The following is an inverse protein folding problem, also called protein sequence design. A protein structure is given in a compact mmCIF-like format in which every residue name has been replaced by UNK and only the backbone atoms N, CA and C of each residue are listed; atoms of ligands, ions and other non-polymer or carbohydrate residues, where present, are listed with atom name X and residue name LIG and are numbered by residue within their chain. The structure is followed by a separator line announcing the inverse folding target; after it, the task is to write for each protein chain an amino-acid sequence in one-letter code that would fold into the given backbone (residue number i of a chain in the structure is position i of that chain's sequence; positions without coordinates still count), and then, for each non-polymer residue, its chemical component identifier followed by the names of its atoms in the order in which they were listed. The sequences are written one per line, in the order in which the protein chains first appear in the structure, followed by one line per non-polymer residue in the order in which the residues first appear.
data_IF_209908430431
#
_entry.id   IF_209908430431
#
_cell.length_a   1.000
_cell.length_b   1.000
_cell.length_c   1.000
_cell.angle_alpha   90.00
_cell.angle_beta   90.00
_cell.angle_gamma   90.00
#
_symmetry.space_group_name_H-M   'P 1'
#
loop_
_entity.id
_entity.type
_entity.pdbx_description
1 polymer ?
#
# COMPACT_ATOMS: atom_id res chain seq x y z
N UNK A 1 -6.25 -35.99 -43.35
CA UNK A 1 -6.23 -35.40 -42.14
C UNK A 1 -6.36 -34.29 -41.76
N UNK A 2 -7.41 -33.24 -41.42
CA UNK A 2 -7.75 -32.07 -41.53
C UNK A 2 -7.98 -31.93 -40.26
N UNK A 3 -6.68 -30.63 -39.83
CA UNK A 3 -7.01 -30.07 -38.26
C UNK A 3 -8.29 -29.20 -38.30
N UNK A 4 -8.91 -29.65 -37.44
CA UNK A 4 -10.24 -28.30 -37.60
C UNK A 4 -9.38 -26.97 -37.00
N UNK A 5 -10.11 -25.85 -38.27
CA UNK A 5 -9.72 -24.53 -38.24
C UNK A 5 -9.77 -23.50 -36.88
N UNK A 6 -9.69 -23.00 -35.96
CA UNK A 6 -9.68 -22.23 -35.36
C UNK A 6 -10.95 -21.17 -35.71
N UNK A 7 -12.22 -21.45 -35.05
CA UNK A 7 -13.16 -20.32 -35.24
C UNK A 7 -13.21 -19.40 -34.30
N UNK A 8 -13.05 -18.26 -35.35
CA UNK A 8 -12.80 -16.88 -34.68
C UNK A 8 -14.12 -16.63 -33.65
N UNK A 9 -13.96 -16.70 -32.53
CA UNK A 9 -15.46 -15.89 -31.75
C UNK A 9 -15.82 -14.83 -31.64
N UNK A 10 -16.43 -14.03 -32.14
CA UNK A 10 -16.55 -12.65 -32.45
C UNK A 10 -17.23 -11.85 -31.09
N UNK A 11 -16.53 -12.01 -29.95
CA UNK A 11 -16.30 -11.26 -29.33
C UNK A 11 -15.92 -10.21 -29.33
N UNK A 12 -16.35 -8.74 -28.86
CA UNK A 12 -15.39 -7.72 -28.64
C UNK A 12 -14.39 -8.04 -26.93
N UNK A 13 -13.08 -8.31 -27.65
CA UNK A 13 -12.39 -8.27 -26.31
C UNK A 13 -12.72 -7.55 -25.11
N UNK A 14 -13.14 -7.76 -24.22
CA UNK A 14 -13.10 -7.10 -23.48
C UNK A 14 -12.21 -6.35 -22.98
N UNK A 15 -12.45 -4.74 -22.91
CA UNK A 15 -12.02 -3.33 -22.79
C UNK A 15 -11.20 -3.23 -21.68
N UNK A 16 -9.99 -3.81 -21.16
CA UNK A 16 -9.20 -3.61 -19.80
C UNK A 16 -9.01 -2.05 -19.68
N UNK A 17 -9.69 -1.67 -18.82
CA UNK A 17 -9.25 0.23 -18.40
C UNK A 17 -8.20 0.05 -17.30
N UNK A 18 -7.11 0.77 -17.77
CA UNK A 18 -6.11 0.75 -16.90
C UNK A 18 -5.78 2.30 -16.60
N UNK A 19 -5.50 2.65 -15.45
CA UNK A 19 -5.38 4.16 -14.54
C UNK A 19 -3.85 3.35 -13.52
N UNK A 20 -2.96 4.85 -13.32
CA UNK A 20 -1.85 4.93 -12.29
C UNK A 20 -1.93 5.73 -11.34
N UNK A 21 -1.42 5.27 -9.91
CA UNK A 21 -1.19 6.63 -8.91
C UNK A 21 0.39 5.84 -9.02
N UNK A 22 0.63 7.05 -8.58
CA UNK A 22 2.46 7.47 -8.09
C UNK A 22 2.98 8.48 -6.93
N UNK A 23 3.70 8.41 -6.66
CA UNK A 23 4.16 8.90 -5.85
C UNK A 23 5.40 10.37 -6.30
N UNK A 24 5.41 11.32 -5.94
CA UNK A 24 6.75 11.96 -6.59
C UNK A 24 7.41 12.99 -5.36
N UNK A 25 8.63 13.30 -5.67
CA UNK A 25 9.10 14.57 -4.96
C UNK A 25 8.83 14.27 -3.19
N UNK A 26 8.58 13.10 -2.69
CA UNK A 26 8.28 13.17 -0.82
C UNK A 26 7.16 13.36 -0.58
N UNK A 27 5.95 14.39 -1.33
CA UNK A 27 5.16 14.78 -0.79
C UNK A 27 3.54 15.11 -1.75
N UNK A 28 3.66 14.38 -3.17
CA UNK A 28 2.95 14.28 -4.28
C UNK A 28 2.16 13.38 -4.59
N UNK A 29 1.45 13.14 -5.07
CA UNK A 29 0.35 12.29 -5.27
C UNK A 29 -0.21 12.39 -6.91
N UNK A 30 0.58 11.55 -7.93
CA UNK A 30 -0.27 11.53 -9.32
C UNK A 30 -1.31 10.25 -9.49
N UNK A 31 -2.63 11.36 -10.20
CA UNK A 31 -3.91 10.11 -10.88
C UNK A 31 -3.55 10.40 -12.06
N UNK A 32 -3.44 9.20 -12.86
CA UNK A 32 -3.64 9.32 -14.40
C UNK A 32 -4.29 7.96 -14.80
N UNK A 33 -5.62 8.62 -15.64
CA UNK A 33 -6.45 7.82 -16.00
C UNK A 33 -7.82 7.40 -15.32
N UNK A 34 -7.74 8.28 -14.26
CA UNK A 34 -8.76 8.16 -12.87
C UNK A 34 -9.57 9.09 -13.08
N UNK A 35 -11.29 9.30 -13.12
CA UNK A 35 -11.86 9.99 -13.65
C UNK A 35 -12.24 10.68 -11.95
N UNK A 36 -13.00 12.05 -12.06
CA UNK A 36 -13.70 12.85 -10.86
C UNK A 36 -14.14 12.31 -9.86
N UNK A 37 -14.73 10.97 -9.95
CA UNK A 37 -15.27 10.45 -8.85
C UNK A 37 -14.37 9.61 -7.89
N UNK A 38 -13.04 8.75 -8.86
CA UNK A 38 -11.85 8.97 -7.67
C UNK A 38 -11.07 9.65 -7.50
N UNK A 39 -11.02 10.64 -8.16
CA UNK A 39 -10.21 11.98 -7.18
C UNK A 39 -10.95 12.43 -6.21
N UNK A 40 -12.06 12.44 -6.29
CA UNK A 40 -12.82 12.96 -4.93
C UNK A 40 -12.83 11.59 -4.19
N UNK A 41 -12.73 10.55 -4.34
CA UNK A 41 -12.10 10.00 -2.99
C UNK A 41 -10.89 9.76 -2.66
N UNK A 42 -10.37 9.77 -3.51
CA UNK A 42 -9.05 9.78 -3.01
C UNK A 42 -8.59 11.10 -2.49
N UNK A 43 -8.63 12.51 -2.70
CA UNK A 43 -8.95 13.60 -2.25
C UNK A 43 -9.60 13.30 -0.73
N UNK A 44 -10.63 12.90 -0.50
CA UNK A 44 -11.63 12.61 1.16
C UNK A 44 -10.34 11.11 1.92
N UNK A 45 -9.65 9.92 1.14
CA UNK A 45 -9.35 9.73 1.83
C UNK A 45 -8.01 10.30 2.05
N UNK A 46 -7.37 11.12 2.02
CA UNK A 46 -5.78 12.06 1.96
C UNK A 46 -7.10 12.64 3.03
N UNK A 47 -7.73 13.69 3.14
CA UNK A 47 -8.34 14.27 3.87
C UNK A 47 -8.62 13.92 5.21
N UNK A 48 -8.73 12.80 5.41
CA UNK A 48 -9.52 11.40 6.86
C UNK A 48 -7.87 11.13 7.21
N UNK A 49 -7.32 10.67 6.45
CA UNK A 49 -5.95 9.93 6.96
C UNK A 49 -4.78 10.17 7.13
N UNK A 50 -4.75 11.03 5.95
CA UNK A 50 -3.05 12.09 6.50
C UNK A 50 -3.23 13.16 7.11
N UNK A 51 -2.59 13.38 8.74
CA UNK A 51 -2.93 14.04 9.91
C UNK A 51 -2.57 15.48 9.37
N UNK A 52 -1.62 15.92 8.32
CA UNK A 52 -1.22 16.89 7.91
C UNK A 52 -1.91 17.45 7.04
N UNK A 53 -2.75 17.22 6.17
CA UNK A 53 -3.87 17.07 4.98
C UNK A 53 -3.48 17.56 3.65
N UNK A 54 -4.25 18.40 2.90
CA UNK A 54 -3.45 18.80 1.30
C UNK A 54 -3.09 20.03 1.33
N UNK A 55 -1.90 20.61 0.77
CA UNK A 55 -1.58 21.70 0.50
C UNK A 55 -2.27 21.56 -0.58
N UNK A 56 -2.40 21.45 -2.12
CA UNK A 56 -2.63 21.85 -3.10
C UNK A 56 -3.13 20.98 -3.88
N UNK A 57 -3.69 21.35 -5.04
CA UNK A 57 -4.13 20.44 -6.40
C UNK A 57 -4.46 20.59 -7.51
N UNK A 58 -3.39 20.46 -8.50
CA UNK A 58 -3.90 21.18 -10.11
C UNK A 58 -3.85 19.30 -10.86
N UNK A 59 -3.80 19.95 -12.13
CA UNK A 59 -4.13 19.42 -13.40
C UNK A 59 -2.50 19.64 -13.83
N UNK A 60 -2.04 18.41 -14.10
CA UNK A 60 -0.31 18.24 -14.36
C UNK A 60 -0.36 17.08 -15.74
N UNK A 61 0.06 17.94 -16.95
CA UNK A 61 0.41 16.66 -18.14
C UNK A 61 -0.81 15.90 -18.21
N UNK A 62 -1.73 16.37 -18.01
CA UNK A 62 -2.62 15.02 -18.39
C UNK A 62 -2.69 14.20 -17.32
N UNK A 63 -2.43 14.24 -15.90
CA UNK A 63 -2.54 13.53 -14.28
C UNK A 63 -2.93 14.69 -13.34
N UNK A 64 -3.81 14.22 -12.55
CA UNK A 64 -4.38 14.65 -11.53
C UNK A 64 -3.43 14.81 -10.26
N UNK A 65 -2.83 16.12 -9.80
CA UNK A 65 -1.62 15.80 -9.05
C UNK A 65 -2.30 16.76 -7.45
N UNK A 66 -1.97 15.99 -6.48
CA UNK A 66 -2.36 15.92 -5.19
C UNK A 66 -0.70 16.60 -4.58
N UNK A 67 -0.69 17.60 -3.96
CA UNK A 67 0.46 17.91 -2.76
C UNK A 67 0.16 18.21 -1.68
N UNK A 68 0.77 17.01 -0.53
CA UNK A 68 0.22 17.07 0.50
C UNK A 68 1.14 18.10 1.47
N UNK A 69 0.61 18.24 2.40
CA UNK A 69 1.78 18.61 3.33
C UNK A 69 2.62 17.37 4.17
N UNK A 70 4.04 18.16 4.44
CA UNK A 70 5.19 17.46 4.63
C UNK A 70 5.16 16.48 4.01
N UNK A 71 5.78 15.08 4.06
CA UNK A 71 6.80 14.28 3.25
C UNK A 71 6.58 12.73 3.70
N UNK A 72 4.87 12.43 3.52
CA UNK A 72 4.63 11.24 3.46
C UNK A 72 5.14 9.92 2.87
N UNK A 73 5.81 10.13 1.44
CA UNK A 73 6.72 9.12 0.79
C UNK A 73 8.11 9.04 1.05
N UNK A 74 8.47 9.71 2.08
CA UNK A 74 9.76 10.21 2.19
C UNK A 74 10.22 9.21 3.41
N UNK A 75 10.17 8.10 3.66
CA UNK A 75 10.45 7.53 5.02
C UNK A 75 11.69 7.50 5.91
N UNK A 76 12.98 8.66 5.57
CA UNK A 76 13.94 8.99 5.82
C UNK A 76 13.62 9.85 6.81
N UNK A 77 13.11 10.86 6.38
CA UNK A 77 12.03 12.71 6.79
C UNK A 77 11.06 12.11 7.97
N UNK A 78 10.36 11.25 7.70
CA UNK A 78 9.24 11.27 8.64
C UNK A 78 9.75 10.09 10.05
N UNK A 79 9.24 11.20 11.13
CA UNK A 79 9.41 10.52 12.66
C UNK A 79 7.94 10.00 13.14
N UNK A 80 8.77 9.26 14.33
CA UNK A 80 7.55 8.85 15.03
C UNK A 80 6.31 8.96 14.47
N UNK A 81 5.05 8.93 14.66
CA UNK A 81 3.44 8.55 14.70
C UNK A 81 3.39 8.71 13.53
N UNK A 82 3.76 9.86 12.79
CA UNK A 82 3.32 10.15 11.24
C UNK A 82 4.22 8.85 10.15
N UNK A 83 5.13 8.59 10.62
CA UNK A 83 5.49 7.06 9.70
C UNK A 83 4.48 6.38 10.05
N UNK A 84 3.78 5.79 11.01
CA UNK A 84 2.31 4.85 10.50
C UNK A 84 1.58 5.38 9.85
N UNK A 85 1.07 6.96 9.77
CA UNK A 85 -0.19 7.45 9.73
C UNK A 85 0.41 7.34 8.13
N UNK A 86 1.11 7.72 7.50
CA UNK A 86 1.82 7.41 6.02
C UNK A 86 1.67 6.06 5.43
N UNK A 87 2.18 5.12 5.92
CA UNK A 87 1.51 3.74 6.10
C UNK A 87 -0.05 3.30 5.87
N UNK A 88 -0.88 3.82 6.87
CA UNK A 88 -1.71 4.14 6.73
C UNK A 88 -3.04 4.91 5.73
N UNK A 89 -2.22 6.18 5.16
CA UNK A 89 -3.00 6.60 4.34
C UNK A 89 -2.60 5.58 2.63
N UNK A 90 -1.56 5.54 3.17
CA UNK A 90 -1.30 4.28 1.51
C UNK A 90 -1.85 3.05 1.59
N UNK A 91 -2.33 2.13 2.66
CA UNK A 91 -3.70 1.43 2.57
C UNK A 91 -4.66 2.20 2.33
N UNK A 92 -5.31 2.55 2.89
CA UNK A 92 -6.50 3.80 2.64
C UNK A 92 -6.95 4.05 1.32
N UNK A 93 -5.86 4.51 0.72
CA UNK A 93 -6.15 5.11 -0.83
C UNK A 93 -6.22 3.77 -1.58
N UNK A 94 -5.38 2.39 -1.08
CA UNK A 94 -5.60 1.17 -1.76
C UNK A 94 -7.08 0.80 -1.65
N UNK A 95 -7.52 0.75 -0.34
CA UNK A 95 -8.73 0.81 -0.19
C UNK A 95 -10.04 1.41 -0.78
N UNK A 96 -10.16 2.75 -0.95
CA UNK A 96 -10.42 3.68 -1.67
C UNK A 96 -10.65 2.96 -2.91
N UNK A 97 -9.58 3.09 -3.62
CA UNK A 97 -9.71 3.02 -5.10
C UNK A 97 -10.06 1.64 -5.10
N UNK A 98 -10.30 0.38 -4.81
CA UNK A 98 -10.67 -0.92 -4.51
C UNK A 98 -11.82 -1.02 -4.53
N UNK A 99 -12.27 -0.45 -3.75
CA UNK A 99 -14.14 -0.14 -3.39
C UNK A 99 -15.12 0.51 -4.86
N UNK A 100 -13.97 1.34 -5.74
CA UNK A 100 -14.34 1.64 -6.75
C UNK A 100 -14.17 1.06 -7.51
N UNK A 101 -13.97 -0.01 -7.55
CA UNK A 101 -13.60 -1.23 -8.60
C UNK A 101 -12.04 -1.25 -9.40
N UNK A 102 -11.13 -0.69 -8.87
CA UNK A 102 -9.90 -0.22 -9.24
C UNK A 102 -9.05 -1.79 -8.43
N UNK A 103 -8.50 -2.63 -9.16
CA UNK A 103 -7.80 -3.99 -8.45
C UNK A 103 -6.34 -3.45 -9.02
N UNK A 104 -5.53 -3.12 -8.07
CA UNK A 104 -3.97 -3.08 -8.27
C UNK A 104 -3.12 -4.71 -8.96
N UNK A 105 -2.71 -4.56 -9.95
CA UNK A 105 -2.48 -5.35 -10.93
C UNK A 105 -0.40 -5.72 -10.69
N UNK A 106 0.04 -4.42 -10.46
CA UNK A 106 1.49 -4.27 -10.81
C UNK A 106 1.86 -3.01 -9.72
N UNK A 107 2.93 -3.12 -8.79
CA UNK A 107 3.86 -2.16 -8.31
C UNK A 107 4.99 -1.92 -9.04
N UNK A 108 5.46 -0.72 -9.51
CA UNK A 108 6.69 -0.56 -10.34
C UNK A 108 7.78 0.72 -9.87
N UNK A 109 8.49 0.41 -9.23
CA UNK A 109 9.85 1.37 -9.44
C UNK A 109 10.62 1.26 -10.28
N UNK A 110 10.59 2.46 -11.05
CA UNK A 110 11.62 2.49 -12.60
C UNK A 110 12.35 3.69 -12.57
N UNK A 111 12.82 3.60 -11.21
CA UNK A 111 14.04 4.19 -11.45
C UNK A 111 15.73 3.54 -10.52
N UNK A 112 16.80 4.01 -10.81
CA UNK A 112 18.08 3.31 -10.35
C UNK A 112 17.97 4.00 -9.30
N UNK A 113 17.83 5.21 -8.89
CA UNK A 113 17.88 5.62 -7.34
C UNK A 113 17.21 4.58 -5.90
N UNK A 114 18.12 5.02 -4.91
CA UNK A 114 17.55 4.37 -4.13
C UNK A 114 16.44 5.33 -3.07
N UNK A 115 15.49 6.33 -3.60
CA UNK A 115 14.52 7.37 -3.41
C UNK A 115 13.16 7.10 -4.79
N UNK A 116 13.55 5.94 -5.63
CA UNK A 116 12.84 5.51 -6.35
C UNK A 116 11.60 5.43 -5.82
N UNK A 117 10.18 6.07 -6.56
CA UNK A 117 9.00 6.31 -5.64
C UNK A 117 8.26 5.06 -6.83
N UNK A 118 7.40 4.56 -6.52
CA UNK A 118 6.45 3.69 -6.85
C UNK A 118 5.64 3.57 -7.56
N UNK A 119 5.52 3.03 -9.08
CA UNK A 119 4.11 3.59 -9.83
C UNK A 119 3.57 2.38 -9.77
N UNK A 120 1.93 2.81 -9.15
CA UNK A 120 1.43 1.63 -9.48
C UNK A 120 -0.08 1.26 -9.91
N UNK A 121 -0.08 0.38 -10.87
CA UNK A 121 -1.05 0.07 -11.95
C UNK A 121 -2.14 -0.69 -11.62
N UNK A 122 -3.32 0.41 -12.14
CA UNK A 122 -4.42 -0.60 -11.16
C UNK A 122 -5.10 -0.83 -12.98
N UNK A 123 -5.94 -2.39 -12.54
CA UNK A 123 -7.10 -2.25 -13.98
C UNK A 123 -8.20 -1.73 -13.24
N UNK A 124 -9.53 -1.67 -14.02
CA UNK A 124 -11.05 -1.64 -13.29
C UNK A 124 -11.46 -2.99 -13.96
N UNK A 125 -12.26 -3.16 -12.66
CA UNK A 125 -13.19 -5.13 -12.66
C UNK A 125 -14.25 -4.62 -12.50
N UNK A 126 -14.80 -5.21 -13.02
CA UNK A 126 -16.58 -5.50 -12.80
C UNK A 126 -16.51 -5.84 -11.33
N UNK A 127 -17.55 -4.64 -10.72
CA UNK A 127 -17.83 -5.30 -9.08
C UNK A 127 -18.44 -7.27 -9.06
N UNK A 128 -17.67 -8.00 -8.95
CA UNK A 128 -17.98 -9.09 -8.14
C UNK A 128 -18.22 -9.17 -6.97
N UNK A 129 -19.51 -9.86 -6.20
CA UNK A 129 -19.96 -9.99 -4.81
C UNK A 129 -18.80 -10.32 -4.13
N UNK A 130 -17.39 -11.07 -4.15
CA UNK A 130 -16.64 -11.37 -3.83
C UNK A 130 -15.74 -9.70 -3.41
N UNK A 131 -16.02 -8.67 -3.81
CA UNK A 131 -15.14 -7.71 -4.07
C UNK A 131 -15.60 -6.98 -2.71
N UNK A 132 -17.28 -7.44 -1.88
CA UNK A 132 -17.55 -6.40 -1.52
C UNK A 132 -17.29 -6.76 0.27
N UNK A 133 -16.57 -7.43 0.77
CA UNK A 133 -15.90 -7.18 1.70
C UNK A 133 -14.83 -7.76 2.05
N UNK A 134 -13.83 -6.88 1.92
CA UNK A 134 -12.29 -7.11 2.23
C UNK A 134 -11.54 -6.15 3.39
N UNK A 135 -10.33 -6.72 4.27
CA UNK A 135 -9.83 -6.63 5.69
C UNK A 135 -8.93 -5.67 5.00
N UNK A 136 -8.56 -4.95 5.14
CA UNK A 136 -7.43 -3.85 5.01
C UNK A 136 -6.51 -3.73 5.99
N UNK A 137 -5.01 -4.36 5.82
CA UNK A 137 -4.36 -4.10 7.06
C UNK A 137 -2.90 -3.58 6.33
N UNK A 138 -2.04 -3.05 7.11
CA UNK A 138 -0.56 -2.83 6.42
C UNK A 138 0.55 -3.53 7.95
N UNK A 139 1.65 -4.00 6.83
CA UNK A 139 2.68 -4.82 7.56
C UNK A 139 3.70 -4.16 6.80
N UNK A 140 4.53 -3.90 8.23
CA UNK A 140 5.69 -3.19 7.98
C UNK A 140 7.23 -3.52 8.46
N UNK A 141 8.07 -3.67 8.14
CA UNK A 141 9.48 -3.94 8.82
C UNK A 141 10.23 -2.64 9.34
N UNK A 142 10.82 -2.77 10.27
CA UNK A 142 10.91 -1.68 10.59
C UNK A 142 12.29 -1.93 11.84
N UNK A 143 12.94 -1.03 11.94
CA UNK A 143 14.78 -0.87 12.97
C UNK A 143 15.20 -2.21 12.88
N UNK A 144 15.52 -2.92 11.91
CA UNK A 144 16.02 -4.25 11.57
C UNK A 144 15.26 -5.30 12.17
N UNK A 145 14.84 -5.32 13.27
CA UNK A 145 13.81 -6.37 14.05
C UNK A 145 12.89 -6.13 14.61
N UNK A 146 11.73 -4.70 13.91
CA UNK A 146 10.28 -4.60 14.39
C UNK A 146 9.32 -5.24 13.08
N UNK A 147 8.61 -5.87 13.42
CA UNK A 147 7.43 -6.08 12.76
C UNK A 147 6.15 -5.43 13.10
N UNK A 148 5.41 -4.58 12.75
CA UNK A 148 4.54 -3.58 13.02
C UNK A 148 3.20 -4.16 12.04
N UNK A 149 1.89 -4.10 12.75
CA UNK A 149 0.64 -4.63 12.18
C UNK A 149 -0.08 -3.01 12.33
N UNK A 150 -0.46 -2.78 11.27
CA UNK A 150 -1.74 -1.51 11.40
C UNK A 150 -3.11 -2.03 10.56
N UNK A 151 -3.76 -1.73 11.20
CA UNK A 151 -5.37 -2.13 11.32
C UNK A 151 -5.53 -3.32 10.96
N UNK A 152 -4.80 -4.66 12.21
CA UNK A 152 -4.84 -5.94 11.62
C UNK A 152 -5.65 -5.75 12.69
N UNK A 153 -6.09 -6.84 12.21
CA UNK A 153 -7.44 -7.97 13.53
C UNK A 153 -6.88 -8.24 14.56
N UNK A 154 -7.89 -8.18 15.58
CA UNK A 154 -7.32 -8.71 17.03
C UNK A 154 -6.51 -10.33 17.25
N UNK A 155 -7.36 -11.23 16.30
CA UNK A 155 -7.55 -12.35 15.99
C UNK A 155 -5.96 -13.20 15.52
N UNK A 156 -6.08 -12.14 14.81
CA UNK A 156 -4.96 -12.18 13.34
C UNK A 156 -3.41 -11.90 14.24
N UNK A 157 -3.39 -10.70 15.32
CA UNK A 157 -2.60 -10.57 16.33
C UNK A 157 -1.98 -11.20 17.09
N UNK A 158 -3.51 -12.08 17.71
CA UNK A 158 -3.27 -12.88 18.56
C UNK A 158 -2.15 -14.19 18.27
N UNK A 159 -3.09 -14.84 17.04
CA UNK A 159 -2.11 -15.85 16.10
C UNK A 159 -0.52 -15.58 16.08
N UNK A 160 -0.13 -14.54 15.31
CA UNK A 160 1.20 -14.20 15.00
C UNK A 160 1.64 -14.28 16.03
N UNK A 161 0.87 -13.41 17.71
CA UNK A 161 2.33 -13.33 18.28
C UNK A 161 2.21 -15.26 19.32
N UNK A 162 1.36 -15.81 18.85
CA UNK A 162 1.28 -17.21 19.18
C UNK A 162 2.33 -17.93 18.58
N UNK A 163 2.22 -17.73 17.32
CA UNK A 163 3.47 -18.22 16.47
C UNK A 163 5.38 -17.48 16.54
N UNK A 164 4.84 -16.31 16.75
CA UNK A 164 6.37 -16.24 17.29
C UNK A 164 6.66 -16.60 18.52
N UNK A 165 6.08 -16.48 19.59
CA UNK A 165 6.34 -17.06 20.80
C UNK A 165 6.69 -18.73 20.66
N UNK A 166 6.30 -19.18 20.01
CA UNK A 166 6.04 -20.77 19.61
C UNK A 166 7.18 -21.04 19.20
N UNK A 167 7.90 -19.94 17.83
CA UNK A 167 9.34 -20.38 17.54
C UNK A 167 10.39 -19.55 18.41
N UNK A 168 10.40 -19.01 19.19
CA UNK A 168 11.53 -18.42 19.85
C UNK A 168 11.67 -17.09 19.51
N UNK A 169 10.74 -16.80 18.67
CA UNK A 169 11.43 -15.22 17.86
C UNK A 169 10.54 -14.24 18.22
N UNK A 170 10.05 -13.87 19.44
CA UNK A 170 9.64 -12.76 19.78
C UNK A 170 10.39 -12.55 21.08
N UNK A 171 11.09 -11.33 21.26
CA UNK A 171 11.64 -10.92 21.60
C UNK A 171 10.09 -9.95 22.93
N UNK A 172 9.30 -9.10 22.65
CA UNK A 172 8.79 -8.15 23.18
C UNK A 172 7.52 -8.36 22.26
N UNK A 173 6.24 -7.42 23.02
CA UNK A 173 5.38 -6.83 22.20
C UNK A 173 4.92 -5.55 22.60
N UNK A 174 4.16 -4.62 21.99
CA UNK A 174 3.29 -3.59 22.75
C UNK A 174 2.46 -2.61 21.58
N UNK A 175 1.87 -2.00 22.22
CA UNK A 175 0.93 -0.80 21.41
C UNK A 175 1.95 -0.09 20.79
N UNK A 176 2.08 0.70 19.48
CA UNK A 176 2.99 1.31 18.86
C UNK A 176 2.67 2.77 18.52
N UNK A 177 2.34 3.92 19.30
CA UNK A 177 2.39 5.05 18.16
C UNK A 177 1.08 5.32 17.61
N UNK A 178 0.14 5.21 16.89
CA UNK A 178 -1.41 5.70 16.31
C UNK A 178 -1.81 4.53 16.95
N UNK A 179 -3.24 4.65 17.56
CA UNK A 179 -4.57 4.07 17.35
C UNK A 179 -4.75 2.87 16.43
N UNK A 180 -4.44 1.65 16.68
CA UNK A 180 -4.66 0.18 15.58
C UNK A 180 -2.83 -0.23 15.60
N UNK A 181 -2.26 0.23 15.98
CA UNK A 181 -0.94 -0.26 15.68
C UNK A 181 0.24 -0.52 16.34
N UNK A 182 0.33 -1.84 16.49
CA UNK A 182 0.79 -3.09 17.45
C UNK A 182 2.38 -3.74 16.65
N UNK A 183 3.56 -3.82 17.69
CA UNK A 183 4.39 -3.69 17.28
C UNK A 183 5.06 -5.47 17.81
N UNK A 184 5.51 -5.80 17.13
CA UNK A 184 6.53 -7.28 17.65
C UNK A 184 8.16 -7.03 17.82
N UNK A 185 8.92 -7.22 18.70
CA UNK A 185 10.30 -7.05 18.71
C UNK A 185 10.39 -8.46 18.42
N UNK A 186 11.09 -8.78 17.52
CA UNK A 186 11.88 -10.16 16.72
C UNK A 186 13.33 -10.40 17.46
N UNK A 187 14.04 -11.52 18.12
CA UNK A 187 15.14 -12.00 18.32
C UNK A 187 16.13 -11.32 16.66
N UNK A 188 17.40 -11.04 17.30
CA UNK A 188 18.50 -11.15 16.23
C UNK A 188 18.03 -9.46 15.14
N UNK A 189 18.29 -9.44 14.18
CA UNK A 189 18.29 -8.27 13.17
C UNK A 189 17.65 -8.96 11.55
N UNK A 190 16.42 -9.07 11.42
CA UNK A 190 16.32 -10.32 10.21
C UNK A 190 16.16 -9.11 9.21
N UNK A 191 15.74 -7.90 9.57
CA UNK A 191 15.47 -6.90 8.39
C UNK A 191 16.78 -6.45 7.75
N UNK A 192 18.07 -7.06 8.36
CA UNK A 192 19.07 -6.43 7.85
C UNK A 192 20.21 -7.96 7.26
N UNK A 193 20.22 -7.29 5.87
CA UNK A 193 20.78 -8.39 5.01
C UNK A 193 22.57 -9.17 5.31
N UNK A 194 22.92 -8.00 6.33
CA UNK A 194 23.92 -8.47 6.76
C UNK A 194 24.29 -8.98 7.98
N UNK A 195 22.90 -9.37 8.53
CA UNK A 195 22.90 -10.11 9.98
C UNK A 195 22.92 -11.78 9.44
N UNK A 196 23.68 -12.45 9.23
CA UNK A 196 24.02 -13.41 9.26
C UNK A 196 23.52 -14.41 10.46
N UNK A 197 22.58 -14.80 10.56
CA UNK A 197 22.71 -15.81 12.19
C UNK A 197 23.97 -16.45 12.16
N UNK A 198 24.60 -16.44 13.29
CA UNK A 198 25.85 -17.16 13.65
C UNK A 198 24.85 -18.37 14.52
N UNK A 199 24.12 -18.76 13.50
CA UNK A 199 24.29 -20.48 13.99
C UNK A 199 25.06 -21.14 14.80
N UNK A 200 25.50 -21.04 15.90
CA UNK A 200 25.89 -22.35 17.01
C UNK A 200 25.14 -23.73 16.75
#
# INVERSE_FOLDING_TARGET
MDLPSYQDVKGTPPTVVFASMSMHEGDRLRLMGFGLDEQAVVRDAISRHWTHGLQSEREYHGSHEFKLHKYPWYPTVIKGDDSMVSRRLMSKLLEALFNMGWVLNISTAVSKTTTALDTLIFSRQTPTSALQHRDWMCIAFSNGDRLRFIDAPPDLLESAKQMLTRIEYLQSHQEHGSDGCYEFKLHGYPWNAMAARQCE
#
